data_IF_046923980204
#
_entry.id   IF_046923980204
#
_cell.length_a   1.000
_cell.length_b   1.000
_cell.length_c   1.000
_cell.angle_alpha   90.00
_cell.angle_beta   90.00
_cell.angle_gamma   90.00
#
_symmetry.space_group_name_H-M   'P 1'
#
loop_
_entity.id
_entity.type
_entity.pdbx_description
1 polymer ?
#
# COMPACT_ATOMS: atom_id res chain seq x y z
N UNK A 1 -6.90 11.79 27.97
CA UNK A 1 -5.37 11.46 27.35
C UNK A 1 -6.09 10.35 26.42
N UNK A 2 -5.79 11.20 25.08
CA UNK A 2 -7.28 10.38 24.32
C UNK A 2 -6.13 9.31 23.63
N UNK A 3 -7.28 8.58 22.88
CA UNK A 3 -6.79 7.01 22.78
C UNK A 3 -5.74 7.01 21.68
N UNK A 4 -4.63 6.20 22.19
CA UNK A 4 -3.73 6.19 20.50
C UNK A 4 -4.18 5.78 19.59
N UNK A 5 -4.22 6.27 18.58
CA UNK A 5 -5.12 5.85 17.55
C UNK A 5 -3.91 4.90 17.14
N UNK A 6 -3.76 3.50 16.37
CA UNK A 6 -2.78 3.47 15.35
C UNK A 6 -3.03 3.78 14.45
N UNK A 7 -2.40 4.43 13.32
CA UNK A 7 -2.24 5.26 11.82
C UNK A 7 -1.14 4.30 11.51
N UNK A 8 -1.62 3.52 10.36
CA UNK A 8 -0.49 3.05 9.40
C UNK A 8 -0.37 4.41 7.94
N UNK A 9 0.98 4.66 7.52
CA UNK A 9 1.26 5.49 6.27
C UNK A 9 1.21 4.62 5.10
N UNK A 10 0.80 4.44 4.00
CA UNK A 10 1.09 3.96 3.00
C UNK A 10 1.13 4.95 2.05
N UNK A 11 2.74 4.35 1.20
CA UNK A 11 2.81 5.55 0.29
C UNK A 11 2.26 4.57 -1.08
N UNK A 12 1.16 5.01 -2.07
CA UNK A 12 0.68 4.47 -3.04
C UNK A 12 1.45 4.91 -4.23
N UNK A 13 1.15 4.37 -5.00
CA UNK A 13 2.12 4.50 -6.90
C UNK A 13 3.39 4.34 -6.60
N UNK A 14 3.91 3.29 -6.25
CA UNK A 14 5.44 3.11 -5.86
C UNK A 14 5.72 2.64 -6.89
N UNK A 15 6.87 2.80 -7.70
CA UNK A 15 6.97 2.19 -8.91
C UNK A 15 8.62 1.55 -8.49
N UNK A 16 8.57 0.07 -9.45
CA UNK A 16 10.15 -0.73 -8.92
C UNK A 16 11.12 -0.51 -9.64
N UNK A 17 11.14 1.01 -10.72
CA UNK A 17 12.14 0.72 -10.97
C UNK A 17 13.89 1.90 -10.32
N UNK A 18 14.59 1.91 -10.19
CA UNK A 18 15.85 2.71 -9.65
C UNK A 18 15.69 3.78 -9.53
N UNK A 19 15.02 4.79 -10.46
CA UNK A 19 14.95 6.12 -10.28
C UNK A 19 13.49 6.64 -10.29
N UNK A 20 12.78 5.28 -10.28
CA UNK A 20 10.76 5.75 -10.16
C UNK A 20 10.00 6.52 -9.48
N UNK A 21 10.76 6.42 -8.42
CA UNK A 21 10.40 6.91 -7.30
C UNK A 21 10.84 8.45 -6.92
N UNK A 22 10.53 9.27 -6.59
CA UNK A 22 11.01 10.67 -6.03
C UNK A 22 11.34 10.71 -4.68
N UNK A 23 10.49 9.81 -3.42
CA UNK A 23 11.12 9.90 -2.77
C UNK A 23 11.56 8.30 -2.26
N UNK A 24 12.53 8.12 -1.81
CA UNK A 24 13.05 6.82 -1.08
C UNK A 24 11.65 6.54 -0.05
N UNK A 25 12.21 5.21 0.79
CA UNK A 25 10.90 5.13 1.81
C UNK A 25 12.02 5.74 2.85
N UNK A 26 12.90 5.48 3.17
CA UNK A 26 13.66 6.00 4.49
C UNK A 26 13.71 7.67 4.48
N UNK A 27 13.65 8.37 3.44
CA UNK A 27 13.05 9.88 3.40
C UNK A 27 11.64 10.27 3.70
N UNK A 28 10.68 9.26 2.91
CA UNK A 28 9.33 9.14 3.89
C UNK A 28 9.04 9.49 5.28
N UNK A 29 9.91 8.35 5.75
CA UNK A 29 9.84 7.82 7.18
C UNK A 29 10.11 9.17 8.01
N UNK A 30 11.65 10.03 7.43
CA UNK A 30 11.75 10.85 7.86
C UNK A 30 10.84 12.20 8.13
N UNK A 31 10.32 12.61 6.68
CA UNK A 31 9.47 13.35 6.42
C UNK A 31 8.30 13.24 7.45
N UNK A 32 7.60 12.06 7.59
CA UNK A 32 6.45 11.94 8.57
C UNK A 32 6.67 11.30 9.59
N UNK A 33 7.67 11.61 10.21
CA UNK A 33 8.47 10.51 11.57
C UNK A 33 7.12 9.50 12.17
N UNK A 34 7.42 8.91 11.06
CA UNK A 34 6.56 7.28 11.18
C UNK A 34 7.47 6.16 10.65
N UNK A 35 7.61 5.48 11.69
CA UNK A 35 8.63 3.98 11.09
C UNK A 35 7.80 3.08 10.60
N UNK A 36 8.54 2.47 9.65
CA UNK A 36 7.67 1.29 9.01
C UNK A 36 6.32 1.78 7.71
N UNK A 37 6.48 3.03 7.63
CA UNK A 37 5.65 3.08 5.63
C UNK A 37 5.41 2.05 5.27
N UNK A 38 4.29 1.70 4.74
CA UNK A 38 4.06 0.76 3.74
C UNK A 38 3.77 1.08 1.97
N UNK A 39 4.20 0.82 1.46
CA UNK A 39 4.34 1.00 -0.34
C UNK A 39 3.27 0.08 -0.66
N UNK A 40 2.87 0.38 -1.93
CA UNK A 40 1.84 0.22 -2.78
C UNK A 40 2.16 0.30 -4.07
N UNK A 41 1.94 -1.45 -4.42
CA UNK A 41 2.79 -0.65 -5.58
C UNK A 41 2.00 -0.36 -7.08
N UNK A 42 2.67 0.48 -8.09
CA UNK A 42 1.66 0.84 -9.10
C UNK A 42 1.17 -0.39 -10.61
N UNK A 43 0.28 -0.29 -10.22
CA UNK A 43 -0.29 -1.35 -11.25
C UNK A 43 -1.34 -1.13 -12.30
N UNK A 44 -0.54 -0.29 -13.65
CA UNK A 44 -1.84 1.04 -13.86
C UNK A 44 -2.71 -0.04 -15.22
N UNK A 45 -2.46 -1.16 -15.20
CA UNK A 45 -2.74 -2.04 -16.45
C UNK A 45 -4.23 -2.68 -15.28
N UNK A 46 -3.63 -3.36 -14.24
CA UNK A 46 -4.98 -3.73 -13.32
C UNK A 46 -5.95 -2.87 -12.90
N UNK A 47 -5.88 -1.47 -12.74
CA UNK A 47 -6.29 -0.21 -12.23
C UNK A 47 -7.48 -0.22 -13.48
N UNK A 48 -6.65 0.10 -14.43
CA UNK A 48 -7.44 0.68 -15.57
C UNK A 48 -8.47 -0.24 -16.06
N UNK A 49 -8.35 -1.93 -16.33
CA UNK A 49 -8.70 -2.60 -16.56
C UNK A 49 -10.24 -2.62 -15.21
N UNK A 50 -9.91 -2.92 -13.72
CA UNK A 50 -10.83 -3.03 -12.86
C UNK A 50 -12.00 -1.82 -13.01
N UNK A 51 -11.42 -0.41 -13.27
CA UNK A 51 -12.10 0.56 -13.51
C UNK A 51 -13.35 0.63 -14.52
N UNK A 52 -12.68 -0.21 -15.71
CA UNK A 52 -13.03 -0.21 -17.52
C UNK A 52 -14.33 -1.16 -16.91
N UNK A 53 -14.48 -2.62 -16.08
CA UNK A 53 -15.09 -3.31 -15.64
C UNK A 53 -16.29 -2.89 -14.63
N UNK A 54 -15.91 -2.08 -13.90
CA UNK A 54 -16.47 -1.51 -12.40
C UNK A 54 -16.30 -2.52 -11.57
N UNK A 55 -15.12 -3.33 -11.42
CA UNK A 55 -15.24 -4.18 -10.34
C UNK A 55 -13.91 -3.73 -9.29
N UNK A 56 -13.64 -4.72 -8.57
CA UNK A 56 -12.54 -4.77 -7.75
C UNK A 56 -11.45 -5.26 -8.70
N UNK A 57 -9.97 -4.77 -8.18
CA UNK A 57 -8.63 -5.17 -8.61
C UNK A 57 -8.83 -6.71 -8.74
N UNK A 58 -9.05 -6.48 -7.19
CA UNK A 58 -8.62 -8.09 -7.10
C UNK A 58 -10.00 -9.52 -7.74
N UNK A 59 -10.76 -8.97 -8.18
CA UNK A 59 -11.65 -9.74 -9.35
C UNK A 59 -10.98 -9.87 -10.66
N UNK A 60 -10.13 -8.58 -11.17
CA UNK A 60 -9.57 -8.73 -12.21
C UNK A 60 -8.58 -10.01 -12.22
N UNK A 61 -7.40 -9.74 -11.55
CA UNK A 61 -6.18 -10.51 -10.96
C UNK A 61 -6.01 -10.71 -8.96
N UNK A 62 -6.54 -11.65 -8.60
CA UNK A 62 -6.35 -12.00 -7.54
C UNK A 62 -4.70 -12.06 -7.20
N UNK A 63 -4.17 -12.51 -8.02
CA UNK A 63 -2.76 -12.03 -7.76
C UNK A 63 -1.73 -11.37 -8.06
N UNK A 64 -1.77 -10.63 -8.81
CA UNK A 64 -1.32 -9.22 -9.27
C UNK A 64 -0.88 -8.83 -7.99
N UNK A 65 0.47 -7.99 -8.21
CA UNK A 65 1.05 -7.61 -7.13
C UNK A 65 0.86 -6.61 -6.34
N UNK A 66 -0.06 -5.73 -6.69
CA UNK A 66 -1.13 -4.35 -6.16
C UNK A 66 -2.10 -5.38 -5.30
N UNK A 67 -2.87 -6.38 -5.44
CA UNK A 67 -3.27 -6.98 -4.46
C UNK A 67 -2.83 -7.87 -3.50
N UNK A 68 -1.38 -8.32 -3.71
CA UNK A 68 -0.53 -9.27 -2.49
C UNK A 68 -0.33 -8.17 -1.71
N UNK A 69 -0.03 -6.67 -2.09
CA UNK A 69 1.09 -5.78 -1.08
C UNK A 69 -0.53 -5.30 -0.26
N UNK A 70 -1.77 -4.79 -0.75
CA UNK A 70 -2.83 -4.82 -0.07
C UNK A 70 -3.15 -6.00 0.67
N UNK A 71 -3.25 -7.20 0.74
CA UNK A 71 -3.61 -8.42 1.35
C UNK A 71 -2.72 -8.61 2.90
N UNK A 72 -1.18 -8.44 2.22
CA UNK A 72 -0.24 -8.11 3.30
C UNK A 72 -0.55 -7.40 4.22
N UNK A 73 -0.87 -5.50 4.01
CA UNK A 73 -0.88 -4.71 4.29
C UNK A 73 -1.97 -4.77 6.19
N UNK A 74 -2.99 -5.84 5.40
CA UNK A 74 -4.08 -5.57 5.58
C UNK A 74 -3.75 -6.97 6.72
N UNK A 75 -3.63 -7.97 6.68
CA UNK A 75 -3.50 -9.09 7.53
C UNK A 75 -2.47 -8.35 9.00
N UNK A 76 -1.44 -7.85 8.67
CA UNK A 76 -0.43 -7.38 9.68
C UNK A 76 -1.72 -6.48 10.73
N UNK A 77 -2.06 -5.36 10.15
CA UNK A 77 -2.89 -4.61 10.69
C UNK A 77 -3.96 -5.14 11.59
N UNK A 78 -4.71 -6.42 11.14
CA UNK A 78 -6.05 -7.50 11.80
C UNK A 78 -5.20 -7.81 12.77
N UNK A 79 -3.55 -8.82 12.55
CA UNK A 79 -2.93 -9.23 13.71
C UNK A 79 -2.41 -8.06 15.17
N UNK A 80 -2.09 -6.82 14.50
CA UNK A 80 -1.70 -6.24 15.31
C UNK A 80 -2.92 -5.68 15.96
N UNK A 81 -4.25 -5.70 15.24
CA UNK A 81 -5.43 -5.32 16.46
C UNK A 81 -5.52 -6.15 17.58
N UNK A 82 -5.33 -7.55 17.20
CA UNK A 82 -5.44 -8.84 17.84
C UNK A 82 -4.37 -9.31 19.63
N UNK A 83 -3.49 -8.33 19.61
CA UNK A 83 -2.25 -7.63 20.58
C UNK A 83 -2.45 -6.97 21.36
#
# INVERSE_FOLDING_TARGET
>A
RGNKVSITLVANKHKRKWFGNHFSRSELEKIFKAPHIKSLALDNALLADALNRAILPSEVDGRARFNKDLKRMFKERLDNAQR
#
